data_IF_691427503581
#
_entry.id   IF_691427503581
#
_cell.length_a   1.000
_cell.length_b   1.000
_cell.length_c   1.000
_cell.angle_alpha   90.00
_cell.angle_beta   90.00
_cell.angle_gamma   90.00
#
_symmetry.space_group_name_H-M   'P 1'
#
loop_
_entity.id
_entity.type
_entity.pdbx_description
1 polymer ?
#
# COMPACT_ATOMS: atom_id res chain seq x y z
N UNK A 1 -6.80 -0.55 4.90
CA UNK A 1 -7.57 0.72 5.10
C UNK A 1 -8.05 0.65 6.65
N UNK A 2 -8.63 2.02 6.87
CA UNK A 2 -9.43 2.34 8.15
C UNK A 2 -11.11 1.95 8.33
N UNK A 3 -11.21 1.80 9.11
CA UNK A 3 -12.52 0.71 9.42
C UNK A 3 -12.75 1.53 10.74
N UNK A 4 -13.74 2.42 11.38
CA UNK A 4 -14.33 2.67 12.58
C UNK A 4 -16.11 2.15 12.87
N UNK A 5 -15.90 0.83 13.81
CA UNK A 5 -17.10 0.73 14.29
C UNK A 5 -17.45 0.09 15.56
N UNK A 6 -18.87 0.60 15.62
CA UNK A 6 -19.30 0.32 17.31
C UNK A 6 -18.98 -1.27 17.87
N UNK A 7 -18.39 -0.80 19.08
CA UNK A 7 -18.03 -1.96 19.82
C UNK A 7 -19.38 -3.08 19.86
N UNK A 8 -20.41 -2.51 20.02
CA UNK A 8 -21.69 -3.80 19.44
C UNK A 8 -21.45 -4.59 18.07
N UNK A 9 -21.17 -3.71 17.09
CA UNK A 9 -21.23 -4.19 15.93
C UNK A 9 -19.81 -4.62 15.65
N UNK A 10 -18.95 -4.48 16.40
CA UNK A 10 -17.65 -5.66 16.63
C UNK A 10 -17.91 -6.77 16.96
N UNK A 11 -18.68 -7.27 18.30
CA UNK A 11 -19.08 -7.88 19.04
C UNK A 11 -19.83 -9.24 18.09
N UNK A 12 -20.88 -8.54 17.82
CA UNK A 12 -22.02 -9.60 16.37
C UNK A 12 -20.87 -10.37 15.25
N UNK A 13 -20.02 -9.27 15.08
CA UNK A 13 -18.54 -9.76 13.80
C UNK A 13 -17.54 -10.05 13.65
N UNK A 14 -17.40 -10.70 15.24
CA UNK A 14 -15.93 -10.38 15.40
C UNK A 14 -14.92 -11.31 14.55
N UNK A 15 -15.43 -12.37 13.91
CA UNK A 15 -14.29 -13.22 13.16
C UNK A 15 -14.13 -11.86 11.78
N UNK A 16 -15.16 -11.29 11.15
CA UNK A 16 -15.22 -10.61 10.14
C UNK A 16 -13.95 -9.45 10.35
N UNK A 17 -13.87 -9.04 11.64
CA UNK A 17 -13.08 -7.54 11.41
C UNK A 17 -11.55 -8.44 11.75
N UNK A 18 -11.05 -9.34 12.89
CA UNK A 18 -10.26 -10.40 12.81
C UNK A 18 -9.57 -10.59 11.42
N UNK A 19 -10.30 -10.84 10.23
CA UNK A 19 -9.89 -11.44 9.24
C UNK A 19 -9.41 -9.77 8.11
N UNK A 20 -10.29 -8.89 8.80
CA UNK A 20 -10.05 -7.32 7.69
C UNK A 20 -8.53 -7.47 8.40
N UNK A 21 -8.61 -7.20 9.76
CA UNK A 21 -6.83 -6.76 10.57
C UNK A 21 -5.91 -8.09 9.78
N UNK A 22 -6.18 -8.77 9.85
CA UNK A 22 -5.04 -10.18 9.54
C UNK A 22 -4.90 -9.49 7.73
N UNK A 23 -5.81 -8.79 7.27
CA UNK A 23 -5.37 -8.65 5.88
C UNK A 23 -4.70 -7.38 5.67
N UNK A 24 -4.77 -6.75 6.69
CA UNK A 24 -3.91 -5.30 6.87
C UNK A 24 -4.48 -4.08 7.05
N UNK A 25 -5.83 -4.56 7.56
CA UNK A 25 -7.02 -2.96 7.68
C UNK A 25 -6.61 -2.79 9.58
N UNK A 26 -7.38 -1.85 9.51
CA UNK A 26 -7.28 -0.68 10.73
C UNK A 26 -8.50 -0.84 11.81
N UNK A 27 -8.59 -1.95 12.33
CA UNK A 27 -10.67 -1.39 13.00
C UNK A 27 -10.09 -0.44 14.21
N UNK A 28 -10.95 0.40 14.07
CA UNK A 28 -11.07 1.25 15.36
C UNK A 28 -12.46 0.68 16.09
N UNK A 29 -12.38 1.01 16.81
CA UNK A 29 -13.31 0.21 18.03
C UNK A 29 -14.06 1.79 18.80
N UNK A 30 -15.25 2.03 18.23
CA UNK A 30 -16.08 3.14 19.31
C UNK A 30 -16.75 2.70 20.45
N UNK A 31 -16.34 3.68 21.35
CA UNK A 31 -18.00 3.30 22.29
C UNK A 31 -18.65 4.54 22.49
N UNK A 32 -19.87 3.91 21.72
CA UNK A 32 -21.08 5.18 22.07
C UNK A 32 -21.22 5.91 23.09
N UNK A 33 -21.23 5.03 23.81
CA UNK A 33 -21.65 5.25 25.54
C UNK A 33 -20.23 6.02 26.72
N UNK A 34 -18.86 5.77 26.37
CA UNK A 34 -18.21 6.25 26.97
C UNK A 34 -17.27 7.28 25.55
N UNK A 35 -17.64 8.25 26.24
CA UNK A 35 -17.29 9.31 25.47
C UNK A 35 -15.54 9.62 24.90
N UNK A 36 -14.59 8.33 24.81
CA UNK A 36 -13.45 8.45 24.91
C UNK A 36 -12.51 7.05 24.92
N UNK A 37 -13.05 6.03 25.01
CA UNK A 37 -12.74 4.43 24.46
C UNK A 37 -12.52 3.80 22.91
N UNK A 38 -11.80 4.71 22.57
CA UNK A 38 -10.80 4.28 21.03
C UNK A 38 -10.02 2.92 21.35
N UNK A 39 -10.53 1.80 20.96
CA UNK A 39 -9.31 1.01 20.56
C UNK A 39 -9.14 0.44 19.27
N UNK A 40 -8.14 0.15 18.80
CA UNK A 40 -7.45 -0.27 17.66
C UNK A 40 -7.05 -1.52 17.66
N UNK A 41 -7.50 -2.52 16.81
CA UNK A 41 -7.15 -3.92 16.22
C UNK A 41 -6.36 -3.50 14.76
N UNK A 42 -5.00 -3.59 15.54
CA UNK A 42 -3.79 -3.32 14.30
C UNK A 42 -3.61 -5.25 13.66
N UNK A 43 -3.48 -5.84 12.89
CA UNK A 43 -3.07 -6.66 12.21
C UNK A 43 -2.02 -6.51 11.33
N UNK A 44 -0.83 -6.92 12.08
CA UNK A 44 0.54 -7.02 11.09
C UNK A 44 0.52 -7.56 9.64
N UNK A 45 0.41 -7.18 8.81
CA UNK A 45 0.25 -7.89 7.72
C UNK A 45 1.11 -8.53 7.11
N UNK A 46 1.13 -9.99 7.40
CA UNK A 46 2.39 -10.79 7.16
C UNK A 46 2.91 -10.69 5.74
N UNK A 47 3.76 -10.65 5.59
CA UNK A 47 4.88 -10.61 3.99
C UNK A 47 3.80 -11.79 3.11
N UNK A 48 3.34 -11.49 2.28
CA UNK A 48 2.76 -12.13 1.36
C UNK A 48 3.98 -12.08 0.07
N UNK A 49 4.06 -13.33 -0.40
CA UNK A 49 5.72 -13.16 -1.43
C UNK A 49 4.95 -13.51 -2.71
N UNK A 50 3.55 -14.31 -2.96
CA UNK A 50 2.88 -14.52 -4.16
C UNK A 50 2.91 -13.01 -4.40
N UNK A 51 1.59 -12.00 -3.59
CA UNK A 51 1.15 -10.81 -3.95
C UNK A 51 2.55 -9.75 -4.38
N UNK A 52 3.42 -9.51 -3.33
CA UNK A 52 4.96 -9.43 -3.66
C UNK A 52 5.21 -9.04 -5.06
N UNK A 53 5.16 -10.99 -5.52
CA UNK A 53 5.79 -11.35 -6.51
C UNK A 53 4.70 -10.88 -7.81
N UNK A 54 3.48 -11.01 -7.81
CA UNK A 54 2.91 -10.15 -8.91
C UNK A 54 2.87 -9.17 -8.89
N UNK A 55 2.97 -7.94 -8.02
CA UNK A 55 3.19 -6.66 -7.66
C UNK A 55 4.36 -6.46 -8.81
N UNK A 56 5.15 -6.82 -8.24
CA UNK A 56 6.98 -6.98 -9.11
C UNK A 56 6.66 -7.11 -10.41
N UNK A 57 6.15 -8.62 -10.54
CA UNK A 57 5.56 -8.37 -12.01
C UNK A 57 4.64 -7.56 -13.02
N UNK A 58 4.02 -6.77 -12.50
CA UNK A 58 3.22 -5.87 -12.90
C UNK A 58 4.38 -4.59 -12.78
N UNK A 59 4.98 -4.14 -12.14
CA UNK A 59 5.93 -2.66 -12.01
C UNK A 59 6.90 -3.09 -13.31
N UNK A 60 7.95 -4.73 -13.27
CA UNK A 60 8.91 -5.02 -14.23
C UNK A 60 8.26 -4.60 -15.30
N UNK A 61 7.12 -5.16 -15.94
CA UNK A 61 6.86 -4.54 -17.41
C UNK A 61 6.85 -2.89 -17.57
N UNK A 62 6.62 -2.28 -16.78
CA UNK A 62 6.50 -0.66 -16.55
C UNK A 62 7.96 -0.33 -17.47
N UNK A 63 9.11 -0.84 -17.08
CA UNK A 63 10.46 -0.65 -17.98
C UNK A 63 10.58 -1.59 -18.69
N UNK A 64 9.44 -1.30 -19.88
CA UNK A 64 9.96 -2.08 -21.09
C UNK A 64 9.80 -1.12 -22.29
N UNK A 65 10.71 -1.64 -23.50
CA UNK A 65 11.03 -0.62 -24.69
C UNK A 65 9.70 -0.93 -25.24
N UNK A 66 8.50 -1.63 -25.10
CA UNK A 66 7.03 -1.73 -25.69
C UNK A 66 6.23 -0.60 -25.13
N UNK A 67 6.43 -0.11 -23.60
CA UNK A 67 5.89 0.68 -23.00
C UNK A 67 6.66 2.25 -23.08
N UNK A 68 7.96 2.19 -22.85
CA UNK A 68 8.52 3.53 -23.01
C UNK A 68 9.75 3.29 -24.22
N UNK A 69 9.40 3.62 -25.75
CA UNK A 69 10.04 3.75 -26.84
C UNK A 69 10.96 4.40 -26.40
N UNK A 70 11.19 5.64 -25.67
CA UNK A 70 12.13 6.70 -25.09
C UNK A 70 13.19 5.77 -24.42
N UNK A 71 12.77 4.41 -24.27
CA UNK A 71 13.92 3.97 -23.32
C UNK A 71 14.85 2.59 -23.90
N UNK A 72 14.38 2.74 -25.83
CA UNK A 72 14.98 1.59 -26.55
C UNK A 72 16.01 1.00 -26.27
N UNK A 73 17.23 1.68 -26.09
CA UNK A 73 18.63 1.30 -25.99
C UNK A 73 19.02 2.09 -24.60
N UNK A 74 20.26 1.09 -24.17
CA UNK A 74 20.99 1.66 -22.92
C UNK A 74 21.45 2.65 -22.81
N UNK A 75 21.88 3.34 -24.38
CA UNK A 75 22.11 5.17 -24.39
C UNK A 75 20.81 5.89 -23.65
N UNK A 76 19.48 5.85 -24.39
CA UNK A 76 18.35 6.06 -24.12
C UNK A 76 18.22 6.66 -22.86
N UNK A 77 18.38 5.44 -21.81
CA UNK A 77 17.86 4.86 -20.86
C UNK A 77 18.75 5.97 -19.72
N UNK A 78 20.47 5.75 -20.28
CA UNK A 78 21.09 6.63 -19.29
C UNK A 78 21.10 8.33 -19.65
N UNK A 79 20.45 8.59 -20.78
CA UNK A 79 20.61 9.99 -21.27
C UNK A 79 19.04 10.30 -20.56
N UNK A 80 18.21 9.74 -20.12
CA UNK A 80 16.80 10.07 -19.73
C UNK A 80 17.11 10.42 -17.41
N UNK A 81 17.95 9.42 -17.41
CA UNK A 81 18.68 9.29 -16.02
C UNK A 81 19.23 10.48 -15.74
N UNK A 82 20.47 10.43 -16.77
CA UNK A 82 21.61 12.14 -16.72
C UNK A 82 20.35 13.43 -16.91
N UNK A 83 19.23 13.63 -17.60
CA UNK A 83 18.53 14.83 -17.51
C UNK A 83 17.82 14.60 -16.42
N UNK A 84 17.02 13.56 -15.67
CA UNK A 84 15.97 13.31 -14.86
C UNK A 84 17.00 14.53 -13.03
N UNK A 85 17.82 13.29 -12.96
CA UNK A 85 19.39 14.07 -12.04
C UNK A 85 19.38 15.47 -11.97
N UNK A 86 19.79 15.56 -13.78
CA UNK A 86 20.07 17.38 -13.70
C UNK A 86 18.42 18.39 -13.45
N UNK A 87 17.72 17.57 -13.78
CA UNK A 87 16.28 18.12 -13.42
C UNK A 87 15.96 18.32 -11.58
N UNK A 88 16.23 17.13 -11.03
CA UNK A 88 16.25 16.94 -9.40
C UNK A 88 17.32 18.27 -8.95
N UNK A 89 18.25 18.20 -9.53
CA UNK A 89 19.66 19.07 -8.73
C UNK A 89 19.21 20.55 -8.98
N UNK A 90 18.26 20.86 -9.63
CA UNK A 90 17.72 22.43 -9.78
C UNK A 90 16.83 22.76 -8.87
N UNK A 91 15.85 21.83 -8.35
CA UNK A 91 14.82 22.16 -7.24
C UNK A 91 15.51 22.59 -6.03
N UNK A 92 16.18 23.06 -5.95
CA UNK A 92 17.14 23.38 -4.55
C UNK A 92 16.79 24.58 -4.07
#
# INVERSE_FOLDING_TARGET
MNVVVSISQFRQNIASYIERAKKGDTVILKDEKKDQQMVQLVGKKKFNPEAFGRALKTAAGVFSAKNHPEWRTKKDVIKWVEQTRKASDRIF
#
